data_IF_434696538826
#
_entry.id   IF_434696538826
#
_cell.length_a   1.000
_cell.length_b   1.000
_cell.length_c   1.000
_cell.angle_alpha   90.00
_cell.angle_beta   90.00
_cell.angle_gamma   90.00
#
_symmetry.space_group_name_H-M   'P 1'
#
loop_
_entity.id
_entity.type
_entity.pdbx_description
1 polymer ?
#
# COMPACT_ATOMS: atom_id res chain seq x y z
N UNK A 1 -2.65 -13.06 -11.50
CA UNK A 1 -3.98 -12.85 -11.99
C UNK A 1 -4.68 -11.92 -12.42
N UNK A 2 -5.76 -11.26 -13.64
CA UNK A 2 -6.23 -10.02 -13.61
C UNK A 2 -7.00 -9.67 -12.54
N UNK A 3 -7.19 -8.61 -12.01
CA UNK A 3 -7.62 -8.24 -10.55
C UNK A 3 -8.51 -7.06 -11.08
N UNK A 4 -10.01 -7.23 -11.33
CA UNK A 4 -10.76 -5.68 -11.57
C UNK A 4 -11.22 -4.86 -10.38
N UNK A 5 -10.93 -3.86 -10.20
CA UNK A 5 -11.26 -3.02 -8.75
C UNK A 5 -12.38 -2.55 -9.12
N UNK A 6 -13.45 -2.33 -8.84
CA UNK A 6 -14.84 -1.34 -8.74
C UNK A 6 -15.25 -0.80 -7.74
N UNK A 7 -16.13 0.07 -7.19
CA UNK A 7 -16.75 0.67 -6.00
C UNK A 7 -18.00 1.29 -6.19
N UNK A 8 -19.00 0.95 -6.01
CA UNK A 8 -20.28 0.96 -5.76
C UNK A 8 -20.98 0.96 -7.28
N UNK A 9 -20.30 -0.80 -8.19
CA UNK A 9 -20.50 -0.98 -9.69
C UNK A 9 -19.62 -0.08 -10.50
N UNK A 10 -18.93 0.98 -10.40
CA UNK A 10 -17.90 1.82 -10.62
C UNK A 10 -16.49 1.26 -10.72
N UNK A 11 -16.30 0.60 -12.49
CA UNK A 11 -15.34 0.36 -12.37
C UNK A 11 -14.04 1.19 -12.48
N UNK A 12 -12.41 0.77 -11.98
CA UNK A 12 -11.61 1.60 -11.44
C UNK A 12 -10.20 1.68 -12.14
N UNK A 13 -9.66 -0.14 -11.89
CA UNK A 13 -8.69 -0.09 -12.64
C UNK A 13 -8.71 -1.93 -12.18
N UNK A 14 -7.81 -2.41 -13.43
CA UNK A 14 -7.66 -3.67 -13.50
C UNK A 14 -5.66 -3.85 -13.27
N UNK A 15 -6.15 -4.54 -11.72
CA UNK A 15 -4.31 -4.93 -11.46
C UNK A 15 -4.30 -5.69 -11.91
N UNK A 16 -2.93 -6.73 -11.88
CA UNK A 16 -2.20 -8.14 -11.91
C UNK A 16 -1.66 -8.44 -10.33
N UNK A 17 -1.79 -9.16 -9.70
CA UNK A 17 -2.29 -9.55 -8.57
C UNK A 17 -2.32 -10.93 -8.26
N UNK A 18 -1.63 -11.56 -7.12
CA UNK A 18 -1.51 -12.76 -6.66
C UNK A 18 -2.98 -12.81 -6.10
N UNK A 19 -4.17 -13.78 -6.26
CA UNK A 19 -5.63 -13.89 -5.90
C UNK A 19 -5.52 -14.67 -4.41
N UNK A 20 -5.24 -14.01 -3.81
CA UNK A 20 -5.59 -14.32 -1.95
C UNK A 20 -5.42 -12.67 -1.51
N UNK A 21 -6.02 -12.98 -0.22
CA UNK A 21 -6.24 -11.17 0.92
C UNK A 21 -6.89 -10.34 -0.04
N UNK A 22 -7.86 -10.44 -0.92
CA UNK A 22 -8.71 -10.00 -1.80
C UNK A 22 -9.48 -9.15 -1.06
N UNK A 23 -10.15 -9.30 0.07
CA UNK A 23 -10.76 -8.35 1.15
C UNK A 23 -9.62 -6.87 1.16
N UNK A 24 -8.72 -7.58 2.27
CA UNK A 24 -7.28 -6.79 2.32
C UNK A 24 -6.80 -5.71 1.37
N UNK A 25 -7.09 -6.59 -0.04
CA UNK A 25 -6.49 -5.66 -0.88
C UNK A 25 -7.24 -4.24 -1.54
N UNK A 26 -8.63 -4.61 -1.69
CA UNK A 26 -9.33 -3.53 -2.35
C UNK A 26 -9.74 -2.81 -0.98
N UNK A 27 -9.29 -3.27 -0.17
CA UNK A 27 -9.71 -1.83 1.04
C UNK A 27 -8.06 -1.01 1.23
N UNK A 28 -7.19 -1.74 0.96
CA UNK A 28 -6.33 -0.99 1.17
C UNK A 28 -5.58 -0.05 -0.15
N UNK A 29 -6.03 -0.72 -1.29
CA UNK A 29 -6.31 0.27 -2.42
C UNK A 29 -7.12 1.41 -2.43
N UNK A 30 -8.15 1.22 -2.01
CA UNK A 30 -9.37 2.26 -1.67
C UNK A 30 -8.93 3.61 -0.83
N UNK A 31 -8.42 3.32 0.28
CA UNK A 31 -7.32 3.98 1.42
C UNK A 31 -6.38 4.62 0.39
N UNK A 32 -5.29 3.83 0.11
CA UNK A 32 -4.26 4.41 -0.44
C UNK A 32 -4.34 5.49 -2.04
N UNK A 33 -5.20 5.06 -2.60
CA UNK A 33 -5.65 5.86 -4.20
C UNK A 33 -6.85 6.99 -3.67
N UNK A 34 -7.31 6.84 -2.19
CA UNK A 34 -8.02 8.50 -1.92
C UNK A 34 -9.32 8.08 -2.21
N UNK A 35 -9.75 6.86 -2.79
CA UNK A 35 -11.41 6.63 -2.98
C UNK A 35 -11.92 6.65 -1.70
N UNK A 36 -11.28 6.21 -0.62
CA UNK A 36 -12.05 6.48 0.63
C UNK A 36 -10.67 7.64 1.72
N UNK A 37 -11.36 7.77 2.87
CA UNK A 37 -10.53 8.29 4.05
C UNK A 37 -10.59 7.51 4.66
N UNK A 38 -11.32 6.55 5.05
CA UNK A 38 -11.60 5.22 6.38
C UNK A 38 -11.81 4.64 5.93
N UNK A 39 -11.25 3.16 6.40
CA UNK A 39 -12.24 1.81 6.23
C UNK A 39 -13.51 1.42 6.80
N UNK A 40 -14.33 2.40 7.36
CA UNK A 40 -15.43 2.98 8.09
C UNK A 40 -16.43 2.95 6.71
N UNK A 41 -16.02 4.06 5.59
CA UNK A 41 -16.43 4.04 4.53
C UNK A 41 -17.13 2.75 3.67
N UNK A 42 -16.16 1.50 3.89
CA UNK A 42 -16.45 0.64 2.52
C UNK A 42 -17.24 -0.28 3.80
N UNK A 43 -18.40 -0.43 2.97
CA UNK A 43 -19.33 -1.29 3.81
C UNK A 43 -19.50 -2.83 3.87
N UNK A 44 -19.32 -3.35 2.92
CA UNK A 44 -19.22 -4.15 1.80
C UNK A 44 -18.41 -4.71 0.89
N UNK A 45 -17.82 -5.94 0.26
CA UNK A 45 -16.93 -6.38 -0.62
C UNK A 45 -17.28 -7.88 -1.41
N UNK A 46 -17.93 -7.46 -2.42
CA UNK A 46 -18.22 -8.42 -3.36
C UNK A 46 -17.17 -9.07 -4.20
N UNK A 47 -16.60 -10.61 -4.32
CA UNK A 47 -15.63 -10.86 -4.99
C UNK A 47 -16.97 -11.74 -5.57
N UNK A 48 -16.05 -11.46 -7.50
CA UNK A 48 -16.58 -12.44 -8.34
C UNK A 48 -15.68 -13.07 -9.25
N UNK A 49 -15.24 -14.38 -9.11
CA UNK A 49 -14.22 -15.20 -10.08
C UNK A 49 -15.19 -15.68 -11.19
N UNK A 50 -14.04 -15.15 -12.39
CA UNK A 50 -14.62 -15.63 -13.55
C UNK A 50 -13.32 -16.38 -14.24
N UNK A 51 -13.64 -16.69 -14.96
CA UNK A 51 -12.81 -17.71 -16.32
C UNK A 51 -11.92 -16.69 -16.42
N UNK A 52 -11.80 -15.43 -16.67
CA UNK A 52 -10.94 -14.42 -17.45
C UNK A 52 -10.11 -13.62 -16.14
N UNK A 53 -10.23 -13.96 -15.05
CA UNK A 53 -9.76 -12.89 -13.58
C UNK A 53 -11.09 -12.86 -12.70
N UNK A 54 -10.35 -12.27 -11.45
CA UNK A 54 -11.38 -11.53 -10.30
C UNK A 54 -12.01 -10.32 -10.61
N UNK A 55 -13.38 -10.18 -10.00
CA UNK A 55 -13.94 -8.90 -9.93
C UNK A 55 -14.42 -8.17 -8.34
N UNK A 56 -13.66 -7.41 -7.89
CA UNK A 56 -13.95 -7.03 -6.71
C UNK A 56 -14.57 -5.53 -6.91
N UNK A 57 -16.21 -5.20 -5.91
CA UNK A 57 -16.74 -4.47 -5.93
C UNK A 57 -17.36 -4.06 -4.91
N UNK A 58 -16.13 -2.96 -4.40
CA UNK A 58 -16.68 -2.71 -2.69
C UNK A 58 -17.77 -1.59 -2.77
N UNK A 59 -18.71 -1.78 -1.78
CA UNK A 59 -19.63 -0.71 -1.39
C UNK A 59 -19.35 0.41 -0.83
N UNK A 60 -19.40 1.35 -0.89
CA UNK A 60 -18.86 2.44 -0.50
C UNK A 60 -19.70 3.70 0.19
N UNK A 61 -19.26 4.34 0.80
CA UNK A 61 -20.44 5.58 1.23
C UNK A 61 -20.54 6.43 0.50
N UNK A 62 -21.89 7.24 0.09
CA UNK A 62 -22.49 8.07 -1.00
C UNK A 62 -21.27 9.11 -1.45
N UNK A 63 -20.86 10.07 -0.11
CA UNK A 63 -19.87 11.17 -0.40
C UNK A 63 -18.98 10.31 -1.30
N UNK A 64 -18.40 9.07 -0.79
CA UNK A 64 -16.73 8.77 -1.34
C UNK A 64 -16.84 8.95 -3.03
N UNK A 65 -18.16 7.94 -3.07
CA UNK A 65 -18.75 7.67 -4.52
C UNK A 65 -19.10 9.11 -5.18
N UNK A 66 -19.55 9.96 -4.96
CA UNK A 66 -19.65 11.78 -5.15
C UNK A 66 -18.42 12.01 -5.69
N UNK A 67 -17.45 11.86 -4.96
CA UNK A 67 -15.84 12.36 -5.14
C UNK A 67 -15.25 11.69 -6.53
N UNK A 68 -15.70 10.38 -6.11
CA UNK A 68 -14.71 9.28 -7.51
C UNK A 68 -15.27 9.51 -8.60
N UNK A 69 -16.87 9.94 -8.46
CA UNK A 69 -17.49 10.77 -10.27
C UNK A 69 -17.33 11.58 -10.06
N UNK A 70 -16.71 12.73 -9.71
CA UNK A 70 -16.23 14.24 -10.15
C UNK A 70 -15.04 14.16 -10.44
N UNK A 71 -14.21 12.96 -9.64
CA UNK A 71 -12.67 12.55 -9.93
C UNK A 71 -12.52 12.09 -11.39
N UNK A 72 -13.49 11.17 -12.11
CA UNK A 72 -13.38 10.62 -13.06
C UNK A 72 -13.90 11.49 -14.18
N UNK A 73 -14.93 12.43 -14.14
CA UNK A 73 -15.32 13.23 -14.59
C UNK A 73 -13.95 14.19 -15.46
N UNK A 74 -13.17 14.71 -14.27
CA UNK A 74 -12.17 15.83 -14.54
C UNK A 74 -10.87 15.20 -15.38
N UNK A 75 -10.38 13.96 -14.98
CA UNK A 75 -9.75 12.87 -16.09
C UNK A 75 -10.44 12.49 -17.16
N UNK A 76 -11.66 12.72 -17.54
CA UNK A 76 -12.21 12.36 -18.95
C UNK A 76 -12.30 13.61 -19.47
N UNK A 77 -11.47 14.88 -19.63
CA UNK A 77 -10.99 15.94 -20.44
C UNK A 77 -11.33 15.49 -21.83
N UNK A 78 -11.12 16.10 -22.86
CA UNK A 78 -11.44 16.22 -24.27
C UNK A 78 -10.63 15.07 -25.50
N UNK A 79 -9.68 14.65 -24.22
CA UNK A 79 -8.98 13.44 -25.33
C UNK A 79 -9.84 12.35 -25.53
N UNK A 80 -10.06 12.23 -26.65
CA UNK A 80 -10.73 10.62 -27.03
C UNK A 80 -10.55 9.23 -26.80
N UNK A 81 -9.20 9.04 -26.03
CA UNK A 81 -8.55 7.85 -25.74
C UNK A 81 -8.28 7.54 -25.10
N UNK A 82 -9.25 7.41 -23.73
CA UNK A 82 -8.88 6.74 -22.33
C UNK A 82 -7.79 5.77 -21.99
N UNK A 83 -6.68 5.75 -22.36
CA UNK A 83 -5.72 4.71 -22.24
C UNK A 83 -4.62 5.90 -21.91
N UNK A 84 -4.35 7.44 -22.02
CA UNK A 84 -3.12 8.06 -21.55
C UNK A 84 -3.41 7.99 -19.79
N UNK A 85 -2.84 7.33 -19.01
CA UNK A 85 -3.11 7.90 -17.70
C UNK A 85 -2.21 9.45 -17.64
N UNK A 86 -2.79 9.87 -16.27
CA UNK A 86 -2.19 11.15 -15.96
C UNK A 86 -1.47 11.38 -16.62
N UNK A 87 -2.07 12.77 -17.53
CA UNK A 87 -1.92 14.13 -18.23
C UNK A 87 -1.06 14.94 -17.19
N UNK A 88 -0.82 15.17 -16.75
CA UNK A 88 0.45 15.86 -15.73
C UNK A 88 1.21 15.01 -14.64
N UNK A 89 2.23 15.77 -14.60
CA UNK A 89 3.39 15.48 -13.52
C UNK A 89 2.56 15.71 -12.15
N UNK A 90 1.91 16.88 -11.92
CA UNK A 90 0.62 17.21 -11.31
C UNK A 90 -0.05 16.17 -10.55
N UNK A 91 -0.34 15.12 -11.34
CA UNK A 91 -1.43 14.65 -10.72
C UNK A 91 -0.82 12.85 -9.97
N UNK A 92 0.61 13.12 -10.46
CA UNK A 92 1.35 12.05 -9.85
C UNK A 92 1.90 12.42 -8.40
N UNK A 93 2.39 13.85 -8.64
CA UNK A 93 3.01 14.33 -7.55
C UNK A 93 1.90 14.86 -6.77
N UNK A 94 0.88 14.37 -5.98
CA UNK A 94 0.15 14.48 -4.97
C UNK A 94 0.43 15.23 -3.65
N UNK A 95 0.26 16.24 -2.73
CA UNK A 95 0.66 16.67 -1.82
C UNK A 95 0.73 15.43 -0.86
N UNK A 96 1.33 15.23 -0.13
CA UNK A 96 1.43 14.56 0.96
C UNK A 96 0.92 15.19 2.13
N UNK A 97 -0.08 14.30 3.10
CA UNK A 97 -0.68 15.10 4.00
C UNK A 97 0.88 14.70 5.20
N UNK A 98 0.69 15.78 6.22
CA UNK A 98 2.22 16.22 7.19
C UNK A 98 1.42 14.71 8.08
N UNK A 99 2.59 13.81 8.74
CA UNK A 99 2.47 13.07 9.44
C UNK A 99 2.51 13.14 10.99
N UNK A 100 2.17 12.91 11.99
CA UNK A 100 2.42 13.12 13.59
C UNK A 100 4.01 12.50 13.75
N UNK A 101 4.78 13.21 14.65
CA UNK A 101 5.88 12.64 15.10
C UNK A 101 5.82 10.60 15.52
N UNK A 102 6.76 10.12 15.12
CA UNK A 102 6.59 8.86 15.56
C UNK A 102 8.04 8.55 15.46
N UNK A 103 8.16 7.60 16.57
CA UNK A 103 9.33 7.40 16.94
C UNK A 103 9.77 5.94 15.89
N UNK A 104 10.82 5.76 15.73
CA UNK A 104 11.82 5.03 14.89
C UNK A 104 11.31 3.87 15.77
N UNK A 105 11.88 2.60 15.06
CA UNK A 105 11.97 1.24 15.84
C UNK A 105 13.82 1.53 16.27
N UNK A 106 13.62 0.42 17.06
CA UNK A 106 15.46 0.04 17.61
C UNK A 106 15.81 -0.29 16.78
N UNK A 107 17.55 -0.81 16.12
CA UNK A 107 17.97 -1.62 16.29
C UNK A 107 17.86 -2.99 16.01
N UNK A 108 17.64 -3.45 17.62
CA UNK A 108 16.89 -4.78 18.08
C UNK A 108 15.95 -4.94 17.46
N UNK A 109 14.45 -4.31 17.62
CA UNK A 109 13.64 -4.85 16.98
C UNK A 109 13.76 -4.96 15.37
N UNK A 110 14.27 -4.35 14.65
CA UNK A 110 14.68 -4.44 13.33
C UNK A 110 15.68 -5.67 12.71
N UNK A 111 16.10 -6.45 13.59
CA UNK A 111 16.92 -7.40 14.00
C UNK A 111 15.89 -8.29 13.81
N UNK A 112 15.22 -8.34 15.15
CA UNK A 112 13.62 -9.66 15.33
C UNK A 112 13.29 -9.16 14.24
N UNK A 113 12.51 -8.01 13.86
CA UNK A 113 11.57 -8.45 12.89
C UNK A 113 12.14 -9.12 11.63
N UNK A 114 13.63 -8.49 10.77
CA UNK A 114 13.96 -9.32 9.87
C UNK A 114 14.07 -10.75 10.06
N UNK A 115 15.01 -11.56 11.30
CA UNK A 115 14.58 -12.48 11.45
C UNK A 115 13.45 -13.42 11.18
N UNK A 116 12.07 -12.92 11.69
CA UNK A 116 10.91 -13.26 11.37
C UNK A 116 10.48 -13.38 9.96
N UNK A 117 10.68 -12.16 8.94
CA UNK A 117 10.41 -11.70 7.66
C UNK A 117 10.60 -12.99 6.55
N UNK A 118 11.60 -12.95 6.83
CA UNK A 118 12.16 -14.22 5.35
C UNK A 118 11.16 -15.53 5.65
N UNK A 119 11.38 -15.84 7.04
CA UNK A 119 11.05 -17.79 7.08
C UNK A 119 8.89 -17.22 6.55
N UNK A 120 8.80 -15.75 6.73
CA UNK A 120 7.61 -15.50 6.97
C UNK A 120 6.83 -15.94 5.17
N UNK A 121 7.49 -15.67 4.37
CA UNK A 121 7.65 -15.25 2.98
C UNK A 121 7.27 -16.39 2.54
N UNK A 122 6.09 -17.59 2.48
CA UNK A 122 5.84 -18.55 2.00
C UNK A 122 5.58 -18.71 0.57
N UNK A 123 4.93 -17.48 -0.30
CA UNK A 123 4.57 -17.71 -1.50
C UNK A 123 6.37 -17.29 -2.34
N UNK A 124 6.54 -16.15 -1.62
CA UNK A 124 8.45 -16.00 -1.85
C UNK A 124 8.98 -17.06 -2.07
N UNK A 125 8.74 -18.06 -0.99
CA UNK A 125 9.84 -18.90 -0.45
C UNK A 125 9.87 -20.06 -1.85
N UNK A 126 8.31 -20.65 -2.21
CA UNK A 126 7.89 -20.98 -3.33
C UNK A 126 8.43 -20.97 -4.85
N UNK A 127 7.86 -19.31 -5.24
CA UNK A 127 8.47 -19.41 -6.36
C UNK A 127 9.05 -17.85 -6.52
N UNK A 128 10.15 -17.42 -6.05
CA UNK A 128 11.01 -16.79 -6.10
C UNK A 128 10.45 -15.52 -6.72
N UNK A 129 9.24 -15.30 -6.85
CA UNK A 129 8.63 -14.13 -7.69
C UNK A 129 7.56 -13.14 -7.36
N UNK A 130 7.66 -13.59 -5.18
CA UNK A 130 6.89 -12.31 -4.61
C UNK A 130 7.87 -11.54 -3.93
N UNK A 131 6.81 -10.26 -3.38
CA UNK A 131 7.44 -9.15 -2.55
C UNK A 131 6.30 -9.44 -1.44
N UNK A 132 7.02 -9.11 -0.22
CA UNK A 132 6.50 -9.42 1.20
C UNK A 132 6.31 -7.65 1.68
N UNK A 133 5.13 -7.54 2.53
CA UNK A 133 5.11 -6.37 3.47
C UNK A 133 4.52 -6.77 4.46
N UNK A 134 5.02 -6.33 5.82
CA UNK A 134 4.84 -6.61 6.77
C UNK A 134 4.56 -5.99 7.90
N UNK A 135 3.55 -6.08 8.80
CA UNK A 135 3.34 -5.05 10.27
C UNK A 135 4.08 -5.70 11.06
N UNK A 136 5.45 -4.91 11.68
CA UNK A 136 5.76 -5.50 13.02
C UNK A 136 5.55 -4.59 13.69
N UNK A 137 5.48 -4.78 15.23
CA UNK A 137 5.12 -4.26 16.37
C UNK A 137 6.20 -3.23 16.62
N UNK A 138 6.52 -2.34 18.13
CA UNK A 138 7.94 -1.72 18.06
C UNK A 138 9.09 -2.79 19.01
N UNK A 139 8.53 -3.93 19.54
CA UNK A 139 9.55 -4.99 19.61
C UNK A 139 9.94 -5.21 18.31
N UNK A 140 9.39 -5.64 17.40
CA UNK A 140 9.96 -6.49 16.16
C UNK A 140 8.99 -7.69 16.27
N UNK A 141 8.44 -7.87 16.57
CA UNK A 141 7.51 -8.66 16.50
C UNK A 141 5.79 -8.78 15.12
N UNK A 142 6.57 -9.86 14.48
CA UNK A 142 6.20 -9.89 13.26
C UNK A 142 4.39 -10.40 13.14
N UNK A 143 3.47 -9.12 12.98
CA UNK A 143 1.61 -9.16 13.25
C UNK A 143 1.35 -9.88 12.43
N UNK A 144 1.61 -9.15 10.79
CA UNK A 144 0.94 -9.50 10.19
C UNK A 144 1.73 -9.76 8.64
N UNK A 145 1.85 -9.89 7.48
CA UNK A 145 2.28 -10.26 6.30
C UNK A 145 1.48 -10.28 5.57
N UNK A 146 1.81 -9.86 4.09
CA UNK A 146 1.14 -9.53 2.91
C UNK A 146 1.87 -9.99 1.59
N UNK A 147 1.75 -10.78 0.98
CA UNK A 147 2.90 -11.24 -0.37
C UNK A 147 1.84 -11.14 -1.68
N UNK A 148 2.52 -10.29 -2.43
CA UNK A 148 2.51 -9.78 -3.86
C UNK A 148 2.88 -10.07 -5.03
N UNK A 149 2.63 -10.46 -6.11
CA UNK A 149 3.85 -10.54 -7.24
C UNK A 149 4.13 -8.80 -7.42
N UNK A 150 2.95 -7.87 -7.16
CA UNK A 150 3.59 -6.34 -7.35
C UNK A 150 4.24 -6.05 -5.73
N UNK A 151 4.73 -5.26 -5.33
CA UNK A 151 5.50 -4.95 -4.10
C UNK A 151 4.32 -3.70 -3.89
N UNK A 152 3.43 -2.86 -4.75
CA UNK A 152 2.31 -1.79 -4.09
C UNK A 152 1.40 -2.97 -3.92
N UNK A 153 0.61 -3.70 -4.17
CA UNK A 153 0.02 -4.81 -4.00
C UNK A 153 0.12 -5.45 -3.05
N UNK A 154 1.41 -6.03 -2.61
CA UNK A 154 1.45 -6.54 -0.79
C UNK A 154 1.39 -5.50 -0.14
N UNK A 155 1.49 -4.10 -0.08
CA UNK A 155 1.60 -3.02 0.86
C UNK A 155 0.20 -2.43 0.90
N UNK A 156 -1.06 -2.79 -0.34
CA UNK A 156 -1.71 -2.41 -0.41
C UNK A 156 -3.01 -3.53 0.52
N UNK A 157 -2.73 -4.97 0.24
CA UNK A 157 -3.02 -5.72 1.06
C UNK A 157 -2.72 -5.54 2.24
N UNK A 158 -1.51 -5.22 2.71
CA UNK A 158 -1.23 -4.89 4.62
C UNK A 158 -1.76 -3.42 5.07
N UNK A 159 -1.97 -2.78 4.15
CA UNK A 159 -2.69 -1.53 5.05
C UNK A 159 -3.85 -1.77 4.79
N UNK A 160 -4.80 -2.31 3.91
CA UNK A 160 -6.16 -3.31 3.92
C UNK A 160 -5.80 -3.88 5.15
N UNK A 161 -5.36 -5.09 5.43
CA UNK A 161 -5.64 -5.57 7.28
C UNK A 161 -5.18 -4.29 8.31
N UNK A 162 -4.42 -3.60 8.09
CA UNK A 162 -3.86 -2.31 9.02
C UNK A 162 -5.36 -1.62 9.72
N UNK A 163 -6.09 -1.51 8.62
CA UNK A 163 -7.24 -0.59 8.23
C UNK A 163 -8.28 -0.97 9.39
N UNK A 164 -8.20 -2.42 9.99
CA UNK A 164 -9.24 -2.98 10.54
C UNK A 164 -8.70 -3.54 12.01
N UNK A 165 -7.34 -3.44 11.84
CA UNK A 165 -6.43 -3.60 13.13
C UNK A 165 -5.76 -2.45 13.82
N UNK A 166 -6.13 -2.34 15.13
CA UNK A 166 -5.60 -1.22 15.85
C UNK A 166 -4.09 -1.63 16.54
N UNK A 167 -3.58 -2.10 15.70
CA UNK A 167 -1.60 -2.36 15.63
C UNK A 167 -0.80 -1.12 15.76
N UNK A 168 -0.19 -0.71 16.96
CA UNK A 168 1.07 0.00 16.47
C UNK A 168 2.09 -0.74 16.23
N UNK A 169 3.21 -0.11 15.55
CA UNK A 169 4.21 -0.71 15.09
C UNK A 169 4.69 0.43 13.56
N UNK A 170 5.45 -1.10 12.61
CA UNK A 170 5.98 -0.38 11.45
C UNK A 170 5.82 -1.38 10.42
N UNK A 171 5.78 -0.74 9.01
CA UNK A 171 6.15 -1.43 8.05
C UNK A 171 7.25 -2.08 7.41
N UNK A 172 7.54 -2.82 7.63
CA UNK A 172 8.76 -3.44 6.75
C UNK A 172 8.33 -4.05 4.99
N UNK A 173 9.25 -3.70 4.56
CA UNK A 173 9.02 -4.47 2.85
C UNK A 173 10.31 -5.13 2.38
N UNK A 174 10.13 -6.04 1.65
CA UNK A 174 11.29 -6.90 0.35
C UNK A 174 11.91 -6.16 -0.20
N UNK A 175 10.70 -5.48 -0.90
CA UNK A 175 11.26 -4.02 -2.09
C UNK A 175 12.17 -3.07 -1.75
N UNK A 176 12.45 -2.18 -2.50
CA UNK A 176 12.83 -0.67 -2.41
C UNK A 176 11.70 0.08 -2.04
N UNK A 177 12.32 1.05 -1.43
CA UNK A 177 11.15 2.39 -1.09
C UNK A 177 11.19 3.41 -2.38
N UNK A 178 9.97 3.31 -3.14
CA UNK A 178 9.96 4.12 -4.31
C UNK A 178 8.86 5.39 -3.33
N UNK A 179 8.76 6.38 -4.60
CA UNK A 179 7.61 7.27 -3.91
C UNK A 179 6.33 6.62 -3.79
N UNK A 180 5.85 6.08 -4.40
CA UNK A 180 4.37 5.45 -4.24
C UNK A 180 4.35 4.57 -2.99
N UNK A 181 5.07 3.84 -2.52
CA UNK A 181 5.83 3.08 -1.70
C UNK A 181 5.49 3.88 -0.01
N UNK A 182 6.26 5.51 -0.17
CA UNK A 182 5.83 6.04 1.42
C UNK A 182 4.36 7.19 1.25
N UNK A 183 3.85 7.18 -0.32
CA UNK A 183 2.59 7.95 -0.61
C UNK A 183 1.91 7.01 -0.09
N UNK A 184 1.27 5.82 -0.30
CA UNK A 184 0.50 5.17 -0.08
C UNK A 184 0.73 4.88 1.63
N UNK A 185 1.93 4.26 2.56
CA UNK A 185 2.27 4.48 3.96
C UNK A 185 1.52 5.85 4.52
N UNK A 186 1.95 6.95 4.03
CA UNK A 186 1.41 8.42 4.49
C UNK A 186 -0.07 8.73 4.43
N UNK A 187 -0.60 8.05 3.29
CA UNK A 187 -2.56 8.26 2.82
C UNK A 187 -3.05 7.04 3.83
N UNK A 188 -2.55 5.69 4.59
CA UNK A 188 -2.44 4.68 5.48
C UNK A 188 -2.50 5.14 6.52
N UNK A 189 -1.95 6.60 7.22
CA UNK A 189 -0.92 7.52 8.50
C UNK A 189 -0.31 6.15 9.08
N UNK A 190 0.51 5.40 8.42
CA UNK A 190 1.88 4.86 8.70
C UNK A 190 2.76 5.78 8.80
N UNK A 191 3.72 5.87 9.77
CA UNK A 191 4.88 7.17 10.27
C UNK A 191 6.36 6.08 9.81
N UNK A 192 6.40 4.83 9.80
CA UNK A 192 7.44 4.41 9.52
C UNK A 192 7.51 3.29 8.59
N UNK A 193 8.31 3.35 7.66
CA UNK A 193 8.41 2.45 6.59
C UNK A 193 10.10 1.82 6.46
N UNK A 194 10.28 0.73 6.40
CA UNK A 194 11.68 -0.25 6.78
C UNK A 194 11.71 -0.85 5.63
N UNK A 195 12.30 -0.67 4.53
CA UNK A 195 12.75 -1.40 3.05
C UNK A 195 14.05 -1.81 3.14
N UNK A 196 14.11 -3.02 2.53
CA UNK A 196 15.17 -3.86 2.77
C UNK A 196 16.11 -3.65 2.38
N UNK A 197 15.57 -2.81 0.58
CA UNK A 197 16.38 -2.27 0.13
C UNK A 197 16.46 -0.45 -0.61
N UNK A 198 16.96 -0.27 -1.07
CA UNK A 198 17.44 1.12 -2.05
C UNK A 198 16.24 2.12 -2.15
N UNK A 199 15.93 3.35 -1.06
CA UNK A 199 15.39 4.55 -1.37
C UNK A 199 15.51 4.87 -2.73
N UNK A 200 14.66 5.69 -3.67
CA UNK A 200 14.38 6.71 -4.50
C UNK A 200 14.55 7.51 -3.91
N UNK A 201 15.71 9.08 -4.57
CA UNK A 201 15.93 10.28 -4.33
C UNK A 201 14.71 10.87 -4.06
N UNK A 202 13.36 10.54 -4.76
CA UNK A 202 11.94 11.14 -4.33
C UNK A 202 11.31 10.53 -3.03
N UNK A 203 11.35 9.27 -3.14
CA UNK A 203 11.03 8.47 -1.60
C UNK A 203 11.66 9.31 -0.56
N UNK A 204 12.81 9.68 -0.59
CA UNK A 204 13.54 10.34 0.74
C UNK A 204 13.32 11.92 0.63
N UNK A 205 12.58 12.75 -0.57
CA UNK A 205 12.45 13.96 -0.08
C UNK A 205 10.69 13.97 0.47
N UNK A 206 10.01 13.05 0.12
CA UNK A 206 8.41 12.93 0.15
C UNK A 206 8.39 12.73 1.58
N UNK A 207 9.42 11.20 2.07
CA UNK A 207 9.49 11.00 3.78
C UNK A 207 9.61 12.32 4.23
N UNK A 208 11.01 13.02 4.24
CA UNK A 208 11.02 14.30 4.90
C UNK A 208 9.72 15.23 4.96
N UNK A 209 9.03 16.09 4.07
CA UNK A 209 8.22 16.51 3.56
C UNK A 209 7.21 16.41 4.86
N UNK A 210 6.84 14.94 4.44
CA UNK A 210 5.36 14.04 5.45
C UNK A 210 5.71 13.45 6.14
N UNK A 211 7.41 13.72 6.97
CA UNK A 211 7.49 13.85 8.36
C UNK A 211 6.89 11.87 8.57
N UNK A 212 7.51 11.42 7.93
CA UNK A 212 7.37 9.89 7.68
C UNK A 212 8.93 9.08 7.96
N UNK A 213 9.36 7.91 8.73
CA UNK A 213 10.83 7.28 9.33
C UNK A 213 10.92 6.85 8.30
N UNK A 214 11.78 7.02 7.28
CA UNK A 214 11.89 6.01 5.87
C UNK A 214 13.55 5.41 6.35
N UNK A 215 13.23 4.19 6.71
CA UNK A 215 14.70 3.31 6.69
C UNK A 215 14.83 2.42 5.21
N UNK A 216 16.17 2.12 5.14
CA UNK A 216 16.17 1.63 3.99
C UNK A 216 17.85 0.69 3.92
N UNK A 217 18.01 -0.37 3.29
CA UNK A 217 19.39 -1.06 3.09
C UNK A 217 19.34 -1.88 4.73
N UNK A 218 17.63 -2.01 5.39
CA UNK A 218 17.91 -2.71 6.65
C UNK A 218 17.99 -4.19 6.52
N UNK A 219 18.96 -4.48 7.15
CA UNK A 219 19.83 -5.60 7.52
C UNK A 219 19.94 -6.30 9.10
N UNK A 220 20.46 -7.09 9.01
CA UNK A 220 20.94 -7.71 10.83
C UNK A 220 21.86 -6.88 10.73
N UNK A 221 22.04 -6.05 11.90
CA UNK A 221 22.75 -5.52 12.45
C UNK A 221 23.03 -4.23 11.63
N UNK A 222 22.23 -3.65 10.62
CA UNK A 222 22.41 -2.72 9.63
C UNK A 222 21.08 -1.59 9.00
N UNK A 223 21.01 -0.87 9.16
CA UNK A 223 20.00 0.00 8.49
C UNK A 223 20.38 1.70 8.17
N UNK A 224 19.92 2.24 7.36
CA UNK A 224 20.22 3.69 7.11
C UNK A 224 18.66 4.08 7.23
N UNK A 225 19.06 5.33 7.81
CA UNK A 225 17.66 6.40 8.36
C UNK A 225 18.00 7.73 7.44
N UNK A 226 16.84 7.76 6.91
CA UNK A 226 16.89 8.89 5.53
C UNK A 226 16.08 9.78 5.97
N UNK A 227 14.65 9.69 6.73
CA UNK A 227 14.24 10.98 7.69
C UNK A 227 13.79 10.37 8.86
#
# INVERSE_FOLDING_TARGET
TPIALAFNGISYAVMMATPADLDDFIRGFAITEGVVEQAREIYDIECVVNPTGIELDAKIASHAAHRLKERRRSMAGPSGCGLCGLESIDQVMRPLNVLPETRAPSQTALDHAISQFRPAQTLSLQTAGAHAAAWCAWDGDLVAIREDVGRHNALDKLLGWRSRNAAEGFVLVSSRASYEMVSKCVAAGVGVLAAMSAPTSMAIQSAKTANLNLLAFTSTGRHARYS
#
